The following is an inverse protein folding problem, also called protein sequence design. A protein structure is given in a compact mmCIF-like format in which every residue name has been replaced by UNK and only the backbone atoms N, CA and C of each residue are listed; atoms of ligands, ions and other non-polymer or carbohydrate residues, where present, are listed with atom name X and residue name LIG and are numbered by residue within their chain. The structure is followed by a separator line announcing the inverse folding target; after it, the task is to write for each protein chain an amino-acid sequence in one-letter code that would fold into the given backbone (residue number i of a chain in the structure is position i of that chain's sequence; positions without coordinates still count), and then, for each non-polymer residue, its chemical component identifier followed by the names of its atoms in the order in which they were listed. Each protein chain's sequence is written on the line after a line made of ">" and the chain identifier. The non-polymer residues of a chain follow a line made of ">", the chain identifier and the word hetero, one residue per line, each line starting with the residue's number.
data_IF_483074060063
#
_entry.id   IF_483074060063
#
_cell.length_a   1.000
_cell.length_b   1.000
_cell.length_c   1.000
_cell.angle_alpha   90.00
_cell.angle_beta   90.00
_cell.angle_gamma   90.00
#
_symmetry.space_group_name_H-M   'P 1'
#
loop_
_entity.id
_entity.type
_entity.pdbx_description
1 polymer ?
#
# COMPACT_ATOMS: atom_id res chain seq x y z
N UNK A 1 -7.35 8.89 -12.10
CA UNK A 1 -7.73 8.92 -13.59
C UNK A 1 -7.33 10.57 -13.77
N UNK A 2 -7.26 10.44 -15.03
CA UNK A 2 -6.72 11.67 -15.79
C UNK A 2 -7.69 12.72 -15.27
N UNK A 3 -9.17 12.85 -15.08
CA UNK A 3 -10.21 13.77 -14.80
C UNK A 3 -10.35 14.14 -13.17
N UNK A 4 -9.67 13.07 -12.42
CA UNK A 4 -8.91 12.94 -10.93
C UNK A 4 -8.22 13.80 -10.77
N UNK A 5 -6.65 13.91 -11.83
CA UNK A 5 -5.80 15.07 -11.98
C UNK A 5 -5.96 16.05 -12.17
N UNK A 6 -7.03 16.34 -13.34
CA UNK A 6 -7.49 17.89 -13.98
C UNK A 6 -8.50 18.36 -12.51
N UNK A 7 -9.31 17.87 -11.56
CA UNK A 7 -9.72 18.36 -10.29
C UNK A 7 -9.00 18.44 -9.29
N UNK A 8 -7.82 17.91 -9.38
CA UNK A 8 -6.79 18.05 -7.83
C UNK A 8 -6.27 19.49 -8.43
N UNK A 9 -5.43 19.66 -9.52
CA UNK A 9 -4.49 20.55 -10.07
C UNK A 9 -5.48 22.41 -9.95
N UNK A 10 -6.80 21.74 -10.33
CA UNK A 10 -7.83 22.93 -10.26
C UNK A 10 -7.85 23.58 -8.96
N UNK A 11 -7.43 22.56 -7.88
CA UNK A 11 -7.58 23.01 -6.30
C UNK A 11 -6.44 22.91 -6.01
N UNK A 12 -5.26 23.18 -6.88
CA UNK A 12 -3.67 23.69 -6.40
C UNK A 12 -3.05 22.42 -5.77
N UNK A 13 -3.98 21.16 -6.10
CA UNK A 13 -3.04 19.48 -5.47
C UNK A 13 -2.57 19.10 -6.63
N UNK A 14 -1.71 18.00 -6.50
CA UNK A 14 -0.96 17.11 -7.66
C UNK A 14 -0.11 18.09 -8.07
N UNK A 15 0.44 19.01 -8.17
CA UNK A 15 1.02 20.23 -8.64
C UNK A 15 2.61 19.14 -9.28
N UNK A 16 3.24 18.68 -8.87
CA UNK A 16 4.30 17.94 -8.83
C UNK A 16 3.96 16.54 -9.82
N UNK A 17 3.09 16.57 -10.20
CA UNK A 17 2.78 14.88 -10.74
C UNK A 17 3.03 15.18 -12.24
N UNK A 18 3.73 14.15 -13.06
CA UNK A 18 3.91 13.98 -14.44
C UNK A 18 3.12 12.88 -14.89
N UNK A 19 2.87 12.72 -16.57
CA UNK A 19 2.79 11.37 -16.81
C UNK A 19 4.32 10.45 -16.77
N UNK A 20 5.53 11.24 -16.07
CA UNK A 20 6.71 10.35 -16.56
C UNK A 20 6.85 9.45 -15.00
N UNK A 21 6.43 10.37 -13.77
CA UNK A 21 6.35 10.12 -12.26
C UNK A 21 4.68 9.47 -11.60
N UNK A 22 4.02 9.35 -12.50
CA UNK A 22 2.35 8.82 -12.21
C UNK A 22 1.85 8.14 -13.24
N UNK A 23 1.23 6.83 -12.61
CA UNK A 23 0.56 6.40 -13.99
C UNK A 23 -1.37 6.54 -13.85
N UNK A 24 -1.64 7.62 -14.92
CA UNK A 24 -2.19 8.03 -15.27
C UNK A 24 -3.30 7.12 -16.58
N UNK A 25 -4.65 6.93 -15.95
CA UNK A 25 -5.58 6.29 -16.66
C UNK A 25 -6.38 7.33 -16.95
N UNK A 26 -6.95 7.01 -18.85
CA UNK A 26 -8.16 7.23 -18.97
C UNK A 26 -9.16 6.31 -19.79
N UNK A 27 -10.06 5.84 -19.06
CA UNK A 27 -10.84 4.62 -19.17
C UNK A 27 -9.69 3.48 -18.70
N UNK A 28 -9.52 2.45 -19.61
CA UNK A 28 -8.98 1.72 -19.61
C UNK A 28 -7.23 2.05 -20.23
N UNK A 29 -7.35 3.19 -20.57
CA UNK A 29 -5.98 3.35 -21.63
C UNK A 29 -4.89 3.77 -20.42
N UNK A 30 -3.80 3.39 -20.69
CA UNK A 30 -2.86 4.44 -19.64
C UNK A 30 -1.59 4.94 -20.47
N UNK A 31 -1.79 6.33 -20.14
CA UNK A 31 -1.61 7.56 -20.53
C UNK A 31 -0.13 7.55 -20.45
N UNK A 32 0.75 7.00 -19.22
CA UNK A 32 2.26 7.21 -18.56
C UNK A 32 3.25 6.38 -20.07
N UNK A 33 3.87 7.34 -20.48
CA UNK A 33 5.01 6.51 -20.99
C UNK A 33 5.33 5.54 -20.91
N UNK A 34 5.36 4.61 -21.84
CA UNK A 34 6.18 3.29 -21.10
C UNK A 34 4.98 2.54 -20.68
N UNK A 35 3.98 2.76 -20.72
CA UNK A 35 2.83 1.85 -19.67
C UNK A 35 2.93 1.44 -18.22
N UNK A 36 2.13 0.35 -18.17
CA UNK A 36 2.57 0.15 -17.01
C UNK A 36 4.23 -1.59 -17.03
N UNK A 37 4.68 -1.10 -15.59
CA UNK A 37 5.71 -2.14 -15.62
C UNK A 37 5.38 -3.24 -15.46
N UNK A 38 4.28 -3.95 -15.04
CA UNK A 38 3.58 -4.78 -14.10
C UNK A 38 2.16 -4.84 -14.85
N UNK A 39 1.72 -5.69 -15.04
CA UNK A 39 0.01 -5.84 -15.71
C UNK A 39 -1.08 -5.77 -14.51
N UNK A 40 -0.57 -5.79 -13.16
CA UNK A 40 -1.35 -5.83 -11.85
C UNK A 40 -0.62 -4.28 -11.09
N UNK A 41 0.26 -3.37 -11.78
CA UNK A 41 0.78 -2.27 -10.91
C UNK A 41 -0.10 -1.69 -10.19
N UNK A 42 -1.00 -1.09 -10.44
CA UNK A 42 -2.19 -0.45 -9.72
C UNK A 42 -2.69 -1.61 -8.00
N UNK A 43 -2.90 -2.65 -8.33
CA UNK A 43 -3.01 -3.68 -7.17
C UNK A 43 -1.38 -3.57 -6.74
N UNK A 44 -0.85 -3.96 -7.05
CA UNK A 44 0.90 -3.63 -6.36
C UNK A 44 1.47 -2.60 -5.48
N UNK A 45 0.94 -1.38 -6.51
CA UNK A 45 0.61 0.28 -5.08
C UNK A 45 -0.43 0.21 -4.36
N UNK A 46 -1.74 -0.21 -4.67
CA UNK A 46 -2.55 -0.31 -3.42
C UNK A 46 -1.92 -1.43 -2.36
N UNK A 47 -1.18 -2.23 -2.38
CA UNK A 47 -0.50 -3.22 -1.36
C UNK A 47 0.49 -2.68 -0.79
N UNK A 48 1.31 -1.74 -1.40
CA UNK A 48 2.20 -0.98 -1.21
C UNK A 48 1.69 0.04 0.11
N UNK A 49 0.49 0.54 -0.45
CA UNK A 49 -0.10 2.00 0.06
C UNK A 49 -0.34 0.92 2.01
N UNK A 50 -1.32 0.29 1.66
CA UNK A 50 -1.87 -0.87 2.73
C UNK A 50 -0.68 -1.30 3.98
N UNK A 51 1.08 -1.93 3.54
CA UNK A 51 1.92 -1.80 4.44
C UNK A 51 2.15 -0.81 5.19
N UNK A 52 2.10 0.62 4.13
CA UNK A 52 2.67 1.71 4.72
C UNK A 52 1.84 2.39 5.71
N UNK A 53 0.42 2.06 5.44
CA UNK A 53 -0.15 3.05 6.22
C UNK A 53 -0.77 1.78 7.53
N UNK A 54 -0.66 0.86 7.94
CA UNK A 54 -0.46 -0.20 8.44
C UNK A 54 0.50 -0.22 9.17
N UNK A 55 1.95 0.13 9.11
CA UNK A 55 3.02 0.67 9.99
C UNK A 55 2.80 1.84 11.18
N UNK A 56 1.79 2.64 10.78
CA UNK A 56 1.22 3.61 11.97
C UNK A 56 0.98 2.51 13.00
N UNK A 57 0.64 1.63 13.34
CA UNK A 57 0.24 1.06 14.24
C UNK A 57 1.66 1.01 15.32
N UNK A 58 3.11 1.40 14.79
CA UNK A 58 3.84 1.58 15.82
C UNK A 58 4.53 -0.14 15.96
N UNK A 59 3.96 -0.53 15.43
CA UNK A 59 5.03 -2.44 15.37
C UNK A 59 4.34 -2.92 14.01
N UNK A 60 5.21 -4.17 13.80
CA UNK A 60 4.38 -5.30 12.96
C UNK A 60 3.42 -5.87 13.97
N UNK A 61 2.51 -5.96 13.07
CA UNK A 61 1.40 -6.91 13.30
C UNK A 61 0.86 -8.54 12.29
N UNK A 62 0.21 -9.24 13.53
CA UNK A 62 0.49 -10.34 12.92
C UNK A 62 -1.20 -10.77 12.65
N UNK A 63 -1.61 -11.01 11.56
CA UNK A 63 -2.85 -10.78 11.28
C UNK A 63 -3.23 -10.82 9.98
N UNK A 64 -4.31 -11.03 9.48
CA UNK A 64 -4.79 -10.47 8.00
C UNK A 64 -5.34 -9.55 7.87
N UNK A 65 -5.10 -9.06 6.65
CA UNK A 65 -5.28 -7.43 6.03
C UNK A 65 -6.27 -7.92 5.06
N UNK A 66 -7.75 -7.77 4.99
CA UNK A 66 -8.07 -7.93 3.58
C UNK A 66 -8.73 -6.59 3.16
N UNK A 67 -8.67 -5.74 1.93
CA UNK A 67 -9.07 -4.71 1.35
C UNK A 67 -9.99 -4.54 0.28
N UNK A 68 -11.40 -4.71 0.57
CA UNK A 68 -11.76 -3.78 -0.48
C UNK A 68 -12.12 -2.70 -0.88
N UNK A 69 -11.66 -2.14 -2.23
CA UNK A 69 -11.60 -0.70 -2.12
C UNK A 69 -11.21 -0.18 -1.71
N UNK A 70 -9.74 -0.21 -0.89
CA UNK A 70 -9.19 0.14 0.15
C UNK A 70 -8.38 1.53 -0.27
N UNK A 71 -7.91 2.15 0.42
CA UNK A 71 -7.09 3.57 0.40
C UNK A 71 -7.13 4.00 2.16
N UNK A 72 -6.18 5.25 1.82
CA UNK A 72 -5.64 5.53 2.95
C UNK A 72 -6.20 5.53 4.50
N UNK A 73 -7.79 6.75 3.76
CA UNK A 73 -8.73 7.01 4.81
C UNK A 73 -9.57 5.87 5.61
N UNK A 74 -9.50 4.62 5.09
CA UNK A 74 -10.23 3.06 5.24
C UNK A 74 -9.14 2.54 6.33
N UNK A 75 -7.84 2.52 5.75
CA UNK A 75 -6.71 1.65 6.53
C UNK A 75 -6.72 2.70 7.91
N UNK A 76 -6.92 4.08 7.88
CA UNK A 76 -6.49 4.92 8.97
C UNK A 76 -7.78 4.88 10.01
N UNK A 77 -9.29 4.50 8.95
CA UNK A 77 -10.33 3.77 9.95
C UNK A 77 -10.22 2.90 10.95
N UNK A 78 -9.46 2.22 10.26
CA UNK A 78 -9.76 0.71 10.51
C UNK A 78 -8.44 0.20 12.01
N UNK A 79 -7.17 1.18 12.05
CA UNK A 79 -6.54 1.16 12.83
C UNK A 79 -7.12 2.06 14.20
N UNK A 80 -7.82 3.38 14.26
CA UNK A 80 -8.33 3.90 14.79
C UNK A 80 -9.68 2.78 15.97
N UNK A 81 -10.19 1.95 14.69
CA UNK A 81 -11.58 0.96 15.34
C UNK A 81 -10.57 0.20 15.94
N UNK A 82 -9.45 -0.02 15.81
CA UNK A 82 -8.69 -1.48 15.97
C UNK A 82 -8.13 -1.17 17.36
N UNK A 83 -7.72 0.04 17.72
CA UNK A 83 -6.95 0.63 18.75
C UNK A 83 -7.83 0.80 19.80
N UNK A 84 -8.98 1.55 19.22
CA UNK A 84 -10.59 1.86 20.17
C UNK A 84 -11.06 1.11 21.07
N UNK A 85 -10.63 -0.59 20.78
CA UNK A 85 -11.20 -1.56 21.27
C UNK A 85 -9.81 -2.49 21.45
N UNK A 86 -9.81 -2.42 22.55
CA UNK A 86 -8.45 -3.38 23.54
C UNK A 86 -8.68 -4.36 23.45
N UNK A 87 -10.07 -5.22 23.30
CA UNK A 87 -9.82 -6.62 23.36
C UNK A 87 -9.91 -7.28 21.92
N UNK A 88 -10.00 -6.39 20.95
CA UNK A 88 -9.76 -6.61 19.31
C UNK A 88 -8.14 -7.14 19.29
N UNK A 89 -7.44 -6.76 19.90
CA UNK A 89 -5.66 -6.85 19.83
C UNK A 89 -4.91 -7.30 21.15
N UNK A 90 -3.65 -7.50 20.68
CA UNK A 90 -2.86 -8.45 21.84
C UNK A 90 -1.40 -7.87 21.62
N UNK A 91 -0.67 -7.40 22.46
CA UNK A 91 1.00 -7.58 22.51
C UNK A 91 1.49 -9.24 22.01
N UNK A 92 2.57 -9.84 21.36
CA UNK A 92 2.76 -10.89 21.61
C UNK A 92 4.46 -10.56 21.35
N UNK A 93 4.92 -11.78 22.36
CA UNK A 93 6.81 -11.34 22.06
C UNK A 93 6.68 -12.41 21.47
N UNK A 94 7.60 -11.53 20.34
CA UNK A 94 8.53 -12.43 19.10
C UNK A 94 9.76 -13.26 19.64
N UNK A 95 9.00 -14.20 20.01
CA UNK A 95 9.90 -15.44 20.56
C UNK A 95 10.29 -16.67 19.51
N UNK A 96 11.85 -17.31 19.12
CA UNK A 96 12.07 -17.92 18.34
C UNK A 96 10.34 -18.63 17.29
N UNK A 97 9.73 -19.04 18.04
CA UNK A 97 8.44 -19.78 17.01
C UNK A 97 7.69 -18.69 16.63
N UNK A 98 7.87 -17.51 16.99
CA UNK A 98 6.86 -16.41 16.52
C UNK A 98 7.38 -15.76 15.22
N UNK A 99 9.09 -15.28 15.57
CA UNK A 99 9.81 -15.11 14.41
C UNK A 99 9.50 -15.76 13.32
N UNK A 100 9.81 -17.18 13.00
CA UNK A 100 9.48 -18.03 11.79
C UNK A 100 8.12 -17.73 10.98
N UNK A 101 7.45 -16.98 11.78
CA UNK A 101 5.81 -16.96 11.04
C UNK A 101 5.67 -15.16 10.71
N UNK A 102 6.90 -14.55 11.03
CA UNK A 102 6.83 -13.08 10.86
C UNK A 102 7.14 -12.83 9.23
N UNK A 103 6.10 -12.11 8.06
CA UNK A 103 6.36 -11.70 6.94
C UNK A 103 7.67 -11.31 6.68
N UNK A 104 8.70 -11.65 5.64
CA UNK A 104 10.04 -11.66 5.04
C UNK A 104 10.92 -12.56 5.87
N UNK A 105 10.31 -13.32 6.72
CA UNK A 105 11.27 -14.53 6.79
C UNK A 105 11.63 -15.46 6.03
N UNK A 106 13.02 -15.74 5.55
CA UNK A 106 13.61 -16.25 4.49
C UNK A 106 13.38 -16.02 3.06
N UNK A 107 13.61 -14.79 2.97
CA UNK A 107 13.38 -14.14 1.92
C UNK A 107 15.05 -14.10 2.08
N UNK A 108 15.80 -13.63 0.78
CA UNK A 108 17.00 -13.75 0.62
C UNK A 108 17.02 -12.74 -0.53
N UNK A 109 18.34 -11.99 -0.24
CA UNK A 109 18.14 -11.13 -1.45
C UNK A 109 18.26 -11.56 -3.08
N UNK A 110 18.66 -13.03 -3.22
CA UNK A 110 18.93 -13.89 -4.08
C UNK A 110 17.29 -13.82 -5.02
N UNK A 111 16.07 -13.76 -3.80
CA UNK A 111 14.70 -14.12 -4.01
C UNK A 111 13.98 -12.59 -4.68
N UNK A 112 15.09 -11.92 -4.45
CA UNK A 112 14.59 -9.99 -5.08
C UNK A 112 14.81 -9.72 -6.61
N UNK A 113 14.00 -9.57 -7.49
CA UNK A 113 14.39 -9.53 -9.04
C UNK A 113 15.27 -8.43 -8.72
N UNK A 114 16.35 -8.60 -9.94
CA UNK A 114 17.37 -7.43 -9.62
C UNK A 114 16.71 -6.50 -10.51
N UNK A 115 16.67 -5.51 -9.85
CA UNK A 115 16.23 -3.99 -10.37
C UNK A 115 16.81 -3.72 -11.67
N UNK A 116 16.36 -3.64 -13.04
CA UNK A 116 16.67 -2.86 -14.21
C UNK A 116 16.82 -1.67 -14.16
#
# INVERSE_FOLDING_TARGET
>A
RQSDVDAMRANGLALGGTLENAVVFDGDRVLSPGGLRHADEPVRHKMLDAVGDLALAGGPILGRYTGERAGHALTNRLLRALFADPTAWRMVDCGPQTLGKLPGVGVHAGDLPACA
#
